data_IF_872867707072
#
_entry.id   IF_872867707072
#
_cell.length_a   1.000
_cell.length_b   1.000
_cell.length_c   1.000
_cell.angle_alpha   90.00
_cell.angle_beta   90.00
_cell.angle_gamma   90.00
#
_symmetry.space_group_name_H-M   'P 1'
#
loop_
_entity.id
_entity.type
_entity.pdbx_description
1 polymer ?
#
# COMPACT_ATOMS: atom_id res chain seq x y z
N UNK A 1 -1.53 -8.68 -8.43
CA UNK A 1 -2.74 -9.62 -8.19
C UNK A 1 -2.40 -10.15 -6.91
N UNK A 2 -2.52 -9.52 -5.71
CA UNK A 2 -2.32 -9.38 -4.62
C UNK A 2 -2.78 -8.56 -3.31
N UNK A 3 -3.20 -6.93 -3.86
CA UNK A 3 -3.56 -6.08 -3.63
C UNK A 3 -5.02 -5.83 -2.39
N UNK A 4 -5.97 -6.48 -3.02
CA UNK A 4 -6.94 -6.01 -2.22
C UNK A 4 -7.57 -7.24 -1.36
N UNK A 5 -6.69 -8.06 -0.50
CA UNK A 5 -6.72 -8.84 0.69
C UNK A 5 -7.10 -7.87 2.00
N UNK A 6 -6.05 -6.78 2.05
CA UNK A 6 -6.54 -5.72 3.55
C UNK A 6 -8.34 -5.17 3.08
N UNK A 7 -8.55 -4.66 1.83
CA UNK A 7 -9.65 -4.44 1.36
C UNK A 7 -10.74 -5.39 1.90
N UNK A 8 -10.31 -6.73 1.46
CA UNK A 8 -11.24 -8.03 1.36
C UNK A 8 -11.30 -8.44 3.04
N UNK A 9 -10.07 -8.42 4.01
CA UNK A 9 -10.41 -9.31 4.99
C UNK A 9 -10.28 -8.30 5.93
N UNK A 10 -10.69 -6.69 5.76
CA UNK A 10 -11.07 -5.37 6.65
C UNK A 10 -9.44 -5.46 7.82
N UNK A 11 -8.58 -6.14 7.15
CA UNK A 11 -7.56 -6.50 8.03
C UNK A 11 -6.18 -6.02 7.77
N UNK A 12 -5.38 -5.22 8.32
CA UNK A 12 -4.12 -4.77 8.10
C UNK A 12 -2.88 -5.74 8.34
N UNK A 13 -3.07 -6.50 9.42
CA UNK A 13 -2.67 -7.27 9.79
C UNK A 13 -1.75 -8.54 8.90
N UNK A 14 -0.53 -8.48 9.23
CA UNK A 14 0.25 -9.40 8.24
C UNK A 14 -0.36 -11.24 8.23
N UNK A 15 -0.91 -11.37 9.71
CA UNK A 15 -1.18 -12.93 10.01
C UNK A 15 -2.29 -12.98 8.89
N UNK A 16 -3.10 -12.49 9.37
CA UNK A 16 -4.61 -12.44 8.62
C UNK A 16 -4.55 -12.11 6.92
N UNK A 17 -4.05 -11.37 6.49
CA UNK A 17 -3.96 -11.05 5.33
C UNK A 17 -2.91 -12.51 4.51
N UNK A 18 -2.18 -12.73 4.93
CA UNK A 18 -1.28 -14.14 4.68
C UNK A 18 -2.15 -15.47 4.71
N UNK A 19 -3.08 -15.82 5.85
CA UNK A 19 -4.06 -16.48 5.73
C UNK A 19 -5.12 -16.70 4.22
N UNK A 20 -5.53 -15.64 4.28
CA UNK A 20 -6.29 -15.26 2.91
C UNK A 20 -5.87 -15.14 1.66
N UNK A 21 -4.59 -14.57 1.82
CA UNK A 21 -3.82 -14.90 0.06
C UNK A 21 -3.43 -16.08 0.16
N UNK A 22 -2.99 -16.96 0.95
CA UNK A 22 -2.34 -18.48 0.76
C UNK A 22 -3.99 -19.50 0.88
N UNK A 23 -4.56 -19.07 1.18
CA UNK A 23 -6.56 -19.89 0.35
C UNK A 23 -6.66 -19.47 -0.93
N UNK A 24 -6.25 -18.10 -1.60
CA UNK A 24 -7.02 -17.95 -2.23
C UNK A 24 -6.20 -18.23 -3.26
N UNK A 25 -5.21 -18.13 -3.26
CA UNK A 25 -4.07 -18.74 -4.27
C UNK A 25 -3.70 -20.20 -4.60
N UNK A 26 -4.26 -20.95 -3.33
CA UNK A 26 -3.76 -22.55 -3.09
C UNK A 26 -2.50 -22.17 -3.09
N UNK A 27 -1.69 -21.89 -2.30
CA UNK A 27 -0.01 -21.56 -1.94
C UNK A 27 0.49 -22.07 -0.30
N UNK A 28 1.09 -21.88 0.06
CA UNK A 28 2.12 -22.55 1.14
C UNK A 28 2.10 -21.22 2.44
N UNK A 29 1.34 -21.40 2.90
CA UNK A 29 0.95 -19.73 3.73
C UNK A 29 3.03 -19.38 4.27
N UNK A 30 3.55 -19.79 4.65
CA UNK A 30 4.77 -19.45 4.94
C UNK A 30 5.46 -18.86 3.69
N UNK A 31 5.14 -19.12 2.42
CA UNK A 31 5.66 -18.81 1.19
C UNK A 31 5.20 -17.44 0.86
N UNK A 32 3.89 -17.83 0.67
CA UNK A 32 3.33 -16.14 0.90
C UNK A 32 3.90 -14.77 2.09
N UNK A 33 3.84 -15.40 3.27
CA UNK A 33 4.00 -14.76 4.49
C UNK A 33 5.93 -14.18 3.93
N UNK A 34 6.46 -15.29 3.71
CA UNK A 34 7.91 -14.32 3.00
C UNK A 34 8.16 -13.35 2.06
N UNK A 35 6.93 -14.19 1.00
CA UNK A 35 7.05 -13.16 -0.28
C UNK A 35 6.57 -11.42 -0.08
N UNK A 36 5.60 -11.53 1.12
CA UNK A 36 5.02 -9.98 1.44
C UNK A 36 6.33 -9.81 2.13
N UNK A 37 7.12 -10.04 3.10
CA UNK A 37 8.31 -9.48 3.68
C UNK A 37 9.11 -8.94 2.80
N UNK A 38 9.34 -9.57 1.74
CA UNK A 38 10.01 -9.04 0.85
C UNK A 38 9.73 -7.52 -0.03
N UNK A 39 8.65 -7.31 0.34
CA UNK A 39 8.00 -5.48 -0.25
C UNK A 39 9.02 -5.20 0.92
N UNK A 40 8.86 -5.30 2.02
CA UNK A 40 9.31 -4.00 2.94
C UNK A 40 11.05 -3.80 3.32
N UNK A 41 11.88 -5.46 3.03
CA UNK A 41 12.91 -5.06 2.98
C UNK A 41 13.66 -4.51 1.93
N UNK A 42 14.50 -3.56 1.94
CA UNK A 42 15.47 -2.96 0.77
C UNK A 42 16.18 -4.19 -0.15
N UNK A 43 16.43 -3.28 -1.81
CA UNK A 43 17.01 -4.15 -2.41
C UNK A 43 18.20 -5.18 -1.82
N UNK A 44 19.25 -5.06 -1.47
CA UNK A 44 20.13 -5.87 -1.13
C UNK A 44 19.86 -6.53 -0.22
N UNK A 45 18.71 -6.49 0.54
CA UNK A 45 18.28 -7.61 1.82
C UNK A 45 17.57 -8.46 1.38
N UNK A 46 16.74 -8.32 -0.29
CA UNK A 46 15.96 -9.63 -0.99
C UNK A 46 16.35 -10.24 -1.37
N UNK A 47 15.28 -11.90 -1.42
CA UNK A 47 15.96 -13.49 -1.90
C UNK A 47 16.04 -13.02 -3.39
N UNK A 48 16.77 -13.80 -3.91
CA UNK A 48 17.01 -14.16 -5.36
C UNK A 48 17.52 -13.34 -6.34
N UNK A 49 17.60 -13.41 -7.45
CA UNK A 49 18.58 -12.24 -8.41
C UNK A 49 17.38 -10.95 -8.95
N UNK A 50 16.32 -10.78 -8.85
CA UNK A 50 15.50 -9.66 -9.25
C UNK A 50 15.28 -8.63 -7.73
N UNK A 51 16.44 -8.25 -7.41
CA UNK A 51 16.26 -7.73 -6.14
C UNK A 51 15.81 -6.11 -6.86
N UNK A 52 15.22 -5.62 -5.97
CA UNK A 52 14.30 -4.26 -6.84
C UNK A 52 13.76 -3.46 -5.22
N UNK A 53 14.30 -2.51 -5.30
CA UNK A 53 13.55 -1.09 -4.22
C UNK A 53 12.06 -1.51 -5.21
N UNK A 54 11.11 -0.71 -4.53
CA UNK A 54 10.13 -0.29 -4.47
C UNK A 54 10.27 1.16 -4.39
N UNK A 55 9.76 1.95 -5.73
CA UNK A 55 9.83 3.38 -5.78
C UNK A 55 8.36 3.65 -5.46
N UNK A 56 8.04 3.99 -3.91
CA UNK A 56 7.06 3.87 -3.20
C UNK A 56 6.37 5.27 -4.36
N UNK A 57 6.96 6.53 -4.47
CA UNK A 57 6.70 7.79 -5.06
C UNK A 57 6.16 7.10 -6.28
N UNK A 58 6.48 6.55 -7.03
CA UNK A 58 5.94 6.02 -8.50
C UNK A 58 5.03 5.31 -8.27
N UNK A 59 4.35 4.83 -6.83
CA UNK A 59 3.23 4.05 -7.35
C UNK A 59 1.98 4.85 -6.75
N UNK A 60 2.11 5.85 -6.19
CA UNK A 60 0.82 6.50 -5.37
C UNK A 60 0.00 6.85 -6.61
N UNK A 61 0.52 7.70 -8.03
CA UNK A 61 0.00 7.76 -9.14
C UNK A 61 -0.93 6.66 -10.00
N UNK A 62 -0.44 5.92 -10.01
CA UNK A 62 -1.42 4.33 -10.44
C UNK A 62 -2.44 3.84 -9.67
N UNK A 63 -1.65 4.14 -8.05
CA UNK A 63 -2.80 3.78 -7.01
C UNK A 63 -4.00 4.68 -7.16
N UNK A 64 -3.84 5.78 -7.49
CA UNK A 64 -5.15 6.76 -7.26
C UNK A 64 -5.99 6.81 -8.50
N UNK A 65 -5.52 6.34 -9.99
CA UNK A 65 -5.63 6.79 -10.94
C UNK A 65 -6.72 5.07 -10.39
N UNK A 66 -6.42 4.40 -10.29
CA UNK A 66 -7.35 3.35 -10.09
C UNK A 66 -8.51 3.38 -8.97
N UNK A 67 -8.14 3.94 -8.09
CA UNK A 67 -9.57 4.34 -6.93
C UNK A 67 -10.06 5.31 -7.34
N UNK A 68 -10.17 6.14 -8.68
CA UNK A 68 -10.67 6.98 -9.15
C UNK A 68 -11.39 6.11 -10.21
N UNK A 69 -10.77 5.27 -10.71
CA UNK A 69 -11.85 4.47 -12.11
C UNK A 69 -13.10 3.64 -11.38
N UNK A 70 -12.97 3.72 -10.45
CA UNK A 70 -14.60 3.08 -9.68
C UNK A 70 -15.30 4.56 -9.06
N UNK A 71 -14.97 5.57 -9.68
CA UNK A 71 -16.42 6.68 -9.18
C UNK A 71 -16.89 6.83 -10.58
N UNK A 72 -18.53 7.58 -9.89
CA UNK A 72 -18.80 7.73 -10.97
C UNK A 72 -18.57 8.78 -12.32
N UNK A 73 -18.55 8.95 -13.30
CA UNK A 73 -18.08 9.83 -14.20
C UNK A 73 -18.81 11.37 -13.57
N UNK A 74 -19.83 11.23 -13.45
CA UNK A 74 -20.13 12.59 -12.91
C UNK A 74 -19.95 13.12 -11.25
N UNK A 75 -19.02 12.16 -10.74
CA UNK A 75 -18.81 12.58 -9.55
C UNK A 75 -16.98 13.57 -9.31
N UNK A 76 -16.73 14.50 -9.52
CA UNK A 76 -16.05 15.08 -10.24
C UNK A 76 -15.18 15.72 -8.54
N UNK A 77 -15.55 15.54 -7.66
CA UNK A 77 -14.68 16.28 -5.98
C UNK A 77 -14.03 15.38 -5.50
N UNK A 78 -12.59 15.37 -5.35
CA UNK A 78 -11.94 14.98 -4.71
C UNK A 78 -11.80 15.43 -3.19
N UNK A 79 -11.89 14.36 -1.82
CA UNK A 79 -11.40 15.07 -0.70
C UNK A 79 -10.36 14.61 -0.36
N UNK A 80 -9.53 15.88 0.31
CA UNK A 80 -8.40 16.11 0.51
C UNK A 80 -8.07 16.66 1.85
N UNK A 81 -7.19 15.75 2.72
CA UNK A 81 -7.02 16.12 4.26
C UNK A 81 -6.13 17.01 4.07
N UNK A 82 -5.93 18.43 4.42
CA UNK A 82 -5.11 19.22 5.09
C UNK A 82 -4.54 19.10 6.57
N UNK A 83 -3.45 18.77 6.62
CA UNK A 83 -3.07 18.57 8.28
C UNK A 83 -1.93 19.55 8.37
N UNK A 84 -1.48 21.06 9.17
CA UNK A 84 -0.90 21.66 9.62
C UNK A 84 -0.01 21.20 11.06
N UNK A 85 0.86 20.49 10.64
CA UNK A 85 1.98 20.24 11.76
C UNK A 85 2.99 20.96 12.68
N UNK A 86 2.82 21.95 13.42
CA UNK A 86 3.88 23.11 13.93
C UNK A 86 5.11 22.41 14.84
N UNK A 87 6.80 22.27 14.81
CA UNK A 87 7.61 22.35 15.27
C UNK A 87 8.05 23.36 16.10
N UNK A 88 7.46 23.93 17.72
CA UNK A 88 7.85 24.83 18.69
C UNK A 88 7.39 26.15 17.40
N UNK A 89 8.18 26.81 17.46
CA UNK A 89 8.29 27.81 16.46
C UNK A 89 9.07 28.31 14.89
N UNK A 90 9.58 27.16 14.72
CA UNK A 90 10.61 27.01 13.91
C UNK A 90 10.10 26.38 12.73
N UNK A 91 9.14 25.70 12.02
CA UNK A 91 8.90 25.37 10.90
C UNK A 91 7.28 24.52 11.56
N UNK A 92 6.62 24.81 10.10
CA UNK A 92 5.04 24.61 10.32
C UNK A 92 4.90 23.31 8.80
N UNK A 93 4.66 22.00 8.99
CA UNK A 93 4.85 20.97 8.00
C UNK A 93 3.29 21.39 7.68
N UNK A 94 3.01 21.12 6.16
CA UNK A 94 1.53 21.18 5.75
C UNK A 94 1.28 19.93 4.85
N UNK A 95 0.70 19.26 5.40
CA UNK A 95 0.32 17.46 4.87
C UNK A 95 -1.10 17.56 3.85
N UNK A 96 -0.90 17.69 2.72
CA UNK A 96 -1.76 17.49 2.03
C UNK A 96 -2.23 15.90 1.56
N UNK A 97 -3.38 15.32 1.73
CA UNK A 97 -3.70 13.97 1.17
C UNK A 97 -4.56 13.58 0.44
N UNK A 98 -4.96 12.27 0.07
CA UNK A 98 -5.82 12.35 -0.36
C UNK A 98 -6.46 10.74 0.23
N UNK A 99 -7.96 11.17 0.76
CA UNK A 99 -8.54 10.46 1.77
C UNK A 99 -9.70 9.40 1.07
#
# INVERSE_FOLDING_TARGET
>A
MGRNAIAITHSCGLSTVTVFLAQLFNKPEGNVREQLRQWYREANNKYGRKRQEIEVTQSFKPLLTWLLSWWSKDEKSLVLAADASTLGQRFTLLVISVV
#
